data_IF_428569989799
#
_entry.id   IF_428569989799
#
_cell.length_a   1.000
_cell.length_b   1.000
_cell.length_c   1.000
_cell.angle_alpha   90.00
_cell.angle_beta   90.00
_cell.angle_gamma   90.00
#
_symmetry.space_group_name_H-M   'P 1'
#
loop_
_entity.id
_entity.type
_entity.pdbx_description
1 polymer ?
#
# COMPACT_ATOMS: atom_id res chain seq x y z
N UNK A 1 8.68 17.29 -25.61
CA UNK A 1 8.59 18.26 -25.77
C UNK A 1 7.50 18.54 -24.84
N UNK A 2 8.15 19.38 -23.21
CA UNK A 2 7.22 19.19 -22.10
C UNK A 2 6.16 20.66 -22.59
N UNK A 3 5.01 20.25 -22.24
CA UNK A 3 4.07 21.39 -22.50
C UNK A 3 4.23 22.17 -21.05
N UNK A 4 4.36 24.14 -21.63
CA UNK A 4 4.35 24.36 -20.31
C UNK A 4 3.21 23.97 -19.21
N UNK A 5 3.10 23.64 -17.73
CA UNK A 5 2.32 23.65 -17.28
C UNK A 5 0.78 24.01 -16.61
N UNK A 6 0.95 25.54 -17.59
CA UNK A 6 -0.35 26.47 -17.48
C UNK A 6 -0.73 26.49 -18.89
N UNK A 7 -0.70 25.65 -19.71
CA UNK A 7 -0.94 25.37 -20.91
C UNK A 7 -2.29 24.87 -21.07
N UNK A 8 -2.14 24.00 -19.85
CA UNK A 8 -3.73 23.39 -19.72
C UNK A 8 -5.13 23.99 -19.75
N UNK A 9 -6.12 23.61 -20.45
CA UNK A 9 -7.20 24.39 -20.56
C UNK A 9 -8.16 24.39 -18.55
N UNK A 10 -8.53 25.07 -18.62
CA UNK A 10 -9.22 25.27 -17.20
C UNK A 10 -10.86 23.95 -16.53
N UNK A 11 -11.42 23.85 -18.10
CA UNK A 11 -11.92 22.19 -17.83
C UNK A 11 -11.28 20.97 -17.22
N UNK A 12 -10.41 21.17 -18.13
CA UNK A 12 -8.91 19.91 -18.11
C UNK A 12 -8.89 19.89 -16.61
N UNK A 13 -8.32 21.05 -16.07
CA UNK A 13 -7.77 21.65 -14.96
C UNK A 13 -8.81 21.26 -13.87
N UNK A 14 -10.05 21.67 -13.81
CA UNK A 14 -10.90 20.98 -12.65
C UNK A 14 -11.55 19.74 -12.77
N UNK A 15 -11.47 18.89 -14.08
CA UNK A 15 -11.20 17.68 -14.05
C UNK A 15 -10.35 17.26 -13.63
N UNK A 16 -8.68 17.54 -13.05
CA UNK A 16 -7.47 16.96 -12.54
C UNK A 16 -7.30 17.19 -11.30
N UNK A 17 -8.06 17.88 -10.37
CA UNK A 17 -7.78 18.21 -9.40
C UNK A 17 -9.05 19.11 -8.68
N UNK A 18 -10.08 18.98 -7.95
CA UNK A 18 -11.17 19.48 -7.17
C UNK A 18 -10.53 20.68 -6.38
N UNK A 19 -9.41 20.47 -6.32
CA UNK A 19 -8.46 22.08 -5.89
C UNK A 19 -9.00 22.90 -6.68
N UNK A 20 -8.53 22.81 -8.13
CA UNK A 20 -9.20 23.94 -9.01
C UNK A 20 -10.40 24.40 -9.39
N UNK A 21 -11.12 23.84 -8.55
CA UNK A 21 -12.59 24.35 -9.18
C UNK A 21 -12.64 25.03 -7.36
N UNK A 22 -12.43 24.69 -6.28
CA UNK A 22 -12.26 26.07 -5.43
C UNK A 22 -11.67 27.51 -5.62
N UNK A 23 -10.38 27.27 -6.52
CA UNK A 23 -9.83 28.71 -6.70
C UNK A 23 -9.91 29.03 -7.60
N UNK A 24 -10.63 28.55 -9.23
CA UNK A 24 -10.83 29.13 -10.23
C UNK A 24 -12.79 29.66 -10.34
N UNK A 25 -13.65 28.30 -9.19
CA UNK A 25 -14.95 28.99 -8.99
C UNK A 25 -15.44 28.49 -10.29
N UNK A 26 -16.95 28.55 -10.67
CA UNK A 26 -17.28 28.15 -11.88
C UNK A 26 -17.01 28.87 -12.80
N UNK A 27 -16.60 28.41 -14.38
CA UNK A 27 -15.83 28.50 -15.17
C UNK A 27 -16.98 29.40 -16.03
N UNK A 28 -16.63 30.57 -16.03
CA UNK A 28 -17.36 31.40 -17.51
C UNK A 28 -16.70 31.34 -18.86
N UNK A 29 -15.64 30.30 -19.36
CA UNK A 29 -15.15 30.36 -20.10
C UNK A 29 -14.15 28.52 -20.51
N UNK A 30 -14.55 27.29 -20.48
CA UNK A 30 -14.22 26.47 -20.47
C UNK A 30 -12.57 26.27 -20.95
N UNK A 31 -12.47 27.07 -22.40
CA UNK A 31 -11.38 26.32 -23.45
C UNK A 31 -10.39 27.38 -23.18
N UNK A 32 -10.31 28.37 -22.38
CA UNK A 32 -9.57 29.13 -21.91
C UNK A 32 -8.25 28.04 -21.08
N UNK A 33 -7.05 28.55 -21.62
CA UNK A 33 -5.75 27.81 -20.62
C UNK A 33 -5.92 28.40 -19.49
N UNK A 34 -4.81 28.06 -18.48
CA UNK A 34 -5.01 28.56 -17.42
C UNK A 34 -4.01 29.80 -17.22
N UNK A 35 -3.20 30.08 -18.28
CA UNK A 35 -2.27 30.37 -18.28
C UNK A 35 -3.23 32.57 -19.13
N UNK A 36 -4.00 31.66 -19.53
CA UNK A 36 -4.90 33.07 -20.49
C UNK A 36 -5.78 33.39 -19.62
N UNK A 37 -6.21 32.83 -18.45
CA UNK A 37 -7.16 32.83 -17.57
C UNK A 37 -6.28 33.89 -16.14
N UNK A 38 -5.47 33.05 -15.95
CA UNK A 38 -4.67 33.96 -15.01
C UNK A 38 -4.51 35.39 -15.34
N UNK A 39 -4.41 35.53 -16.69
CA UNK A 39 -4.04 36.80 -17.72
C UNK A 39 -5.16 37.69 -17.88
N UNK A 40 -6.38 37.15 -17.28
CA UNK A 40 -7.99 37.97 -17.39
C UNK A 40 -8.16 38.46 -15.81
N UNK A 41 -7.50 38.05 -15.35
CA UNK A 41 -7.60 38.48 -13.45
C UNK A 41 -7.16 40.10 -13.13
N UNK A 42 -8.01 41.03 -12.44
CA UNK A 42 -7.77 42.16 -11.86
C UNK A 42 -7.56 41.97 -10.87
N UNK A 43 -7.02 43.34 -10.17
CA UNK A 43 -6.55 43.59 -8.93
C UNK A 43 -7.56 42.66 -7.94
N UNK A 44 -9.19 43.49 -8.06
CA UNK A 44 -10.05 42.98 -7.18
C UNK A 44 -10.05 41.56 -6.73
N UNK A 45 -9.79 40.45 -8.02
CA UNK A 45 -10.00 39.44 -8.29
C UNK A 45 -8.96 39.10 -7.52
N UNK A 46 -7.79 39.18 -7.54
CA UNK A 46 -6.26 38.62 -6.78
C UNK A 46 -6.64 38.85 -4.98
N UNK A 47 -6.84 40.36 -4.80
CA UNK A 47 -7.24 40.15 -3.48
C UNK A 47 -8.50 39.23 -2.84
N UNK A 48 -9.62 39.11 -3.69
CA UNK A 48 -10.82 38.00 -3.05
C UNK A 48 -9.69 37.16 -3.12
N UNK A 49 -9.26 36.12 -3.75
CA UNK A 49 -8.27 35.30 -3.46
C UNK A 49 -7.32 35.44 -2.48
N UNK A 50 -6.97 36.55 -2.11
CA UNK A 50 -6.01 36.33 -1.32
C UNK A 50 -4.72 35.50 -1.62
N UNK A 51 -4.08 35.98 -2.88
CA UNK A 51 -3.28 35.65 -3.96
C UNK A 51 -2.08 36.76 -4.36
N UNK A 52 -1.37 37.22 -4.46
CA UNK A 52 -0.36 37.97 -5.52
C UNK A 52 -0.34 37.13 -6.85
N UNK A 53 -0.59 37.88 -7.94
CA UNK A 53 -0.39 37.10 -9.25
C UNK A 53 0.78 36.13 -9.47
N UNK A 54 1.73 36.20 -9.16
CA UNK A 54 3.09 35.79 -8.67
C UNK A 54 3.25 34.31 -7.60
N UNK A 55 2.57 34.30 -6.87
CA UNK A 55 1.40 33.49 -5.93
C UNK A 55 1.25 32.48 -6.71
N UNK A 56 -0.02 32.98 -6.70
CA UNK A 56 -1.46 32.34 -7.50
C UNK A 56 -0.55 31.34 -8.58
N UNK A 57 0.34 32.31 -9.95
CA UNK A 57 0.76 31.40 -10.75
C UNK A 57 1.86 30.06 -9.79
N UNK A 58 2.51 30.38 -9.18
CA UNK A 58 3.12 29.30 -8.49
C UNK A 58 2.20 28.08 -8.09
N UNK A 59 1.34 28.34 -7.11
CA UNK A 59 0.12 27.64 -6.57
C UNK A 59 -0.19 26.66 -7.77
N UNK A 60 -0.48 27.40 -8.79
CA UNK A 60 -1.67 26.87 -10.22
C UNK A 60 -0.48 25.68 -10.41
N UNK A 61 0.70 25.84 -10.62
CA UNK A 61 1.82 25.22 -11.43
C UNK A 61 2.08 23.91 -10.29
N UNK A 62 1.70 24.55 -8.94
CA UNK A 62 2.00 22.99 -8.07
C UNK A 62 1.05 21.94 -8.37
N UNK A 63 -0.23 23.20 -8.44
CA UNK A 63 -1.30 22.13 -7.81
C UNK A 63 -1.30 21.22 -9.64
N UNK A 64 -0.72 21.54 -11.04
CA UNK A 64 -0.72 21.32 -11.80
C UNK A 64 0.35 19.35 -12.31
N UNK A 65 1.24 20.45 -11.54
CA UNK A 65 1.98 19.17 -11.07
C UNK A 65 1.99 18.35 -10.34
N UNK A 66 1.11 18.19 -9.01
CA UNK A 66 0.68 17.49 -8.39
C UNK A 66 -0.60 16.21 -9.06
N UNK A 67 -1.39 16.93 -9.86
CA UNK A 67 -2.43 16.35 -10.39
C UNK A 67 -1.38 15.61 -12.23
N UNK A 68 -0.67 15.97 -12.75
CA UNK A 68 0.61 15.37 -13.73
C UNK A 68 1.13 14.47 -12.94
N UNK A 69 1.89 14.39 -11.53
CA UNK A 69 2.22 13.20 -10.95
C UNK A 69 1.19 12.16 -10.34
N UNK A 70 0.05 12.77 -10.20
CA UNK A 70 -1.13 11.90 -10.25
C UNK A 70 -1.19 10.79 -11.36
N UNK A 71 -1.14 11.23 -12.06
CA UNK A 71 -1.32 10.80 -13.80
C UNK A 71 -0.10 10.23 -14.37
N UNK A 72 0.68 10.58 -13.95
CA UNK A 72 2.56 9.60 -14.24
C UNK A 72 2.09 8.59 -14.62
N UNK A 73 2.23 7.31 -15.23
CA UNK A 73 2.06 6.41 -14.94
C UNK A 73 3.32 6.21 -13.80
N UNK A 74 2.87 5.10 -13.31
CA UNK A 74 3.98 4.57 -12.28
C UNK A 74 5.15 3.94 -12.91
N UNK A 75 6.31 4.65 -13.16
CA UNK A 75 7.29 4.29 -13.45
C UNK A 75 7.57 2.68 -13.10
N UNK A 76 8.00 1.68 -13.79
CA UNK A 76 8.02 0.25 -13.46
C UNK A 76 8.85 -0.12 -12.74
N UNK A 77 8.98 -0.27 -11.59
CA UNK A 77 10.13 -0.70 -10.32
C UNK A 77 10.67 -2.08 -11.17
N UNK A 78 11.57 -2.33 -11.11
CA UNK A 78 12.41 -3.50 -11.70
C UNK A 78 12.83 -4.13 -10.45
N UNK A 79 13.83 -3.03 -9.66
CA UNK A 79 14.30 -3.69 -8.73
C UNK A 79 14.25 -2.80 -7.25
N UNK A 80 14.56 -3.92 -5.99
CA UNK A 80 13.95 -3.03 -5.05
C UNK A 80 15.83 -3.84 -4.28
N UNK A 81 16.28 -2.97 -4.12
CA UNK A 81 18.06 -3.29 -3.62
C UNK A 81 17.57 -2.72 -1.74
N UNK A 82 18.13 -3.72 -1.26
CA UNK A 82 18.41 -3.37 0.55
C UNK A 82 19.61 -3.40 0.74
N UNK A 83 20.63 -2.60 1.55
CA UNK A 83 21.94 -2.34 1.32
C UNK A 83 22.04 -2.19 3.16
N UNK A 84 22.79 -3.04 3.90
CA UNK A 84 23.00 -3.60 5.15
C UNK A 84 23.64 -2.17 6.24
N UNK A 85 23.20 -1.86 7.32
CA UNK A 85 23.48 -0.66 7.90
C UNK A 85 24.18 -1.23 9.16
N UNK A 86 23.74 -1.48 10.43
CA UNK A 86 24.01 -1.70 11.73
C UNK A 86 23.06 -2.50 12.57
N UNK A 87 23.07 -3.13 13.37
CA UNK A 87 22.59 -3.85 14.57
C UNK A 87 21.91 -2.78 15.46
N UNK A 88 21.61 -3.10 16.67
CA UNK A 88 21.08 -2.24 17.77
C UNK A 88 22.60 -1.98 18.84
N UNK A 89 23.47 -2.66 18.50
CA UNK A 89 25.04 -2.71 18.90
C UNK A 89 25.22 -1.67 18.21
N UNK A 90 25.08 -1.60 17.32
CA UNK A 90 26.36 -0.67 16.41
C UNK A 90 27.73 -1.11 15.66
N UNK A 91 27.13 -2.91 15.30
CA UNK A 91 28.01 -3.75 14.61
C UNK A 91 27.24 -3.56 12.98
N UNK A 92 28.22 -3.59 12.43
CA UNK A 92 28.21 -3.80 10.78
C UNK A 92 27.29 -4.80 10.27
N UNK A 93 25.92 -4.51 9.54
CA UNK A 93 25.01 -5.32 9.27
C UNK A 93 25.50 -5.95 7.70
N UNK A 94 25.85 -6.83 7.30
CA UNK A 94 26.18 -7.59 6.09
C UNK A 94 25.13 -7.45 5.20
N UNK A 95 24.30 -7.18 4.43
CA UNK A 95 23.53 -7.20 3.68
C UNK A 95 23.21 -6.53 2.51
N UNK A 96 23.12 -7.49 1.16
CA UNK A 96 22.85 -6.84 0.28
C UNK A 96 21.92 -7.67 -0.07
N UNK A 97 20.86 -7.30 -0.40
CA UNK A 97 19.31 -8.39 -1.33
C UNK A 97 18.65 -7.17 -2.49
N UNK A 98 18.83 -8.07 -3.16
CA UNK A 98 17.84 -8.08 -4.49
C UNK A 98 16.80 -8.17 -4.69
N UNK A 99 15.56 -7.33 -4.59
CA UNK A 99 14.32 -8.53 -4.80
C UNK A 99 13.53 -7.83 -6.54
N UNK A 100 12.70 -8.13 -7.08
CA UNK A 100 11.95 -8.14 -8.36
C UNK A 100 10.86 -7.95 -8.49
N UNK A 101 9.93 -7.84 -9.37
CA UNK A 101 8.52 -7.55 -9.44
C UNK A 101 7.90 -9.32 -9.52
N UNK A 102 7.07 -9.60 -8.50
CA UNK A 102 6.64 -10.87 -8.70
C UNK A 102 7.32 -11.80 -7.07
N UNK A 103 8.21 -11.29 -6.77
CA UNK A 103 9.02 -11.58 -5.53
C UNK A 103 8.02 -11.44 -4.33
N UNK A 104 7.74 -12.25 -3.51
CA UNK A 104 7.30 -12.88 -2.27
C UNK A 104 8.07 -12.68 -1.53
N UNK A 105 8.55 -12.11 -0.22
CA UNK A 105 9.34 -12.24 0.73
C UNK A 105 8.92 -12.44 2.11
N UNK A 106 9.07 -13.14 3.30
CA UNK A 106 8.54 -13.16 4.46
C UNK A 106 9.98 -12.39 5.12
N UNK A 107 9.39 -11.39 5.92
CA UNK A 107 10.61 -10.97 7.47
C UNK A 107 9.67 -12.30 8.53
N UNK A 108 10.65 -12.63 8.85
CA UNK A 108 10.76 -13.37 10.25
C UNK A 108 11.63 -13.40 11.20
N UNK A 109 11.44 -13.01 12.25
CA UNK A 109 12.15 -13.23 13.94
C UNK A 109 11.44 -12.72 15.38
N UNK A 110 11.77 -12.73 16.01
CA UNK A 110 11.30 -12.98 17.31
C UNK A 110 10.37 -11.32 17.76
N UNK A 111 9.93 -11.19 18.50
CA UNK A 111 8.92 -10.04 18.98
C UNK A 111 10.45 -9.20 19.10
N UNK A 112 9.84 -7.78 18.69
CA UNK A 112 11.06 -6.87 18.93
C UNK A 112 12.43 -6.75 18.10
N UNK A 113 12.85 -8.02 17.59
CA UNK A 113 13.77 -8.38 16.93
C UNK A 113 14.34 -7.37 15.65
N UNK A 114 13.22 -6.40 14.88
CA UNK A 114 13.71 -5.43 14.70
C UNK A 114 12.68 -5.17 13.14
N UNK A 115 11.80 -6.45 13.39
CA UNK A 115 10.91 -6.76 11.58
C UNK A 115 10.14 -5.61 11.40
N UNK A 116 9.54 -4.57 11.87
CA UNK A 116 9.07 -3.33 11.74
C UNK A 116 9.62 -2.21 11.58
N UNK A 117 10.75 -2.55 12.16
CA UNK A 117 11.84 -1.16 11.59
C UNK A 117 12.98 -1.63 10.14
N UNK A 118 12.73 -2.57 10.04
CA UNK A 118 13.20 -3.25 8.50
C UNK A 118 11.73 -2.62 7.64
N UNK A 119 10.75 -2.65 8.11
CA UNK A 119 9.49 -2.48 7.10
C UNK A 119 9.45 -0.85 6.61
N UNK A 120 9.61 -0.31 7.95
CA UNK A 120 10.13 1.56 8.15
C UNK A 120 11.02 1.94 7.09
N UNK A 121 12.35 0.83 7.43
CA UNK A 121 13.15 1.61 6.20
C UNK A 121 13.24 1.50 4.54
N UNK A 122 12.57 0.26 4.36
CA UNK A 122 11.93 0.51 3.49
C UNK A 122 11.14 1.47 2.87
N UNK A 123 9.49 1.29 3.83
CA UNK A 123 8.99 2.67 3.86
C UNK A 123 8.87 3.74 2.91
N UNK A 124 10.22 4.55 4.21
CA UNK A 124 10.74 5.69 3.72
C UNK A 124 11.41 5.57 2.63
N UNK A 125 12.15 4.88 2.34
CA UNK A 125 13.31 4.35 1.26
C UNK A 125 14.59 4.86 1.88
N UNK A 126 15.24 4.44 3.17
CA UNK A 126 16.62 4.77 3.69
C UNK A 126 17.69 5.38 2.76
N UNK A 127 17.95 6.02 3.41
CA UNK A 127 19.31 6.26 2.81
C UNK A 127 20.84 6.66 3.73
N UNK A 128 20.40 5.85 4.59
CA UNK A 128 21.89 6.16 5.66
C UNK A 128 20.99 6.87 6.97
N UNK A 129 20.30 7.37 6.89
CA UNK A 129 19.52 8.74 7.46
C UNK A 129 18.65 8.07 8.38
N UNK A 130 18.48 6.73 8.87
CA UNK A 130 17.37 6.19 9.70
C UNK A 130 18.32 5.30 10.75
N UNK A 131 17.94 5.44 12.22
CA UNK A 131 18.84 4.52 13.14
C UNK A 131 19.72 3.24 12.71
N UNK A 132 19.19 2.68 12.22
CA UNK A 132 19.89 1.08 11.34
C UNK A 132 20.99 1.63 9.91
N UNK A 133 21.06 2.43 10.05
CA UNK A 133 21.87 3.25 8.71
C UNK A 133 21.64 2.48 7.26
N UNK A 134 20.39 1.94 7.20
CA UNK A 134 20.47 0.98 5.56
C UNK A 134 20.13 1.78 4.58
N UNK A 135 20.42 1.38 3.63
CA UNK A 135 20.37 2.16 1.86
C UNK A 135 19.00 1.66 1.14
N UNK A 136 17.90 2.04 0.74
CA UNK A 136 17.34 1.44 0.07
C UNK A 136 17.66 2.16 -1.62
N UNK A 137 17.35 1.59 -2.33
CA UNK A 137 17.52 1.29 -3.89
C UNK A 137 16.51 1.05 -4.61
N UNK A 138 16.69 1.56 -5.23
CA UNK A 138 15.31 1.42 -6.51
C UNK A 138 16.07 1.45 -7.85
N UNK A 139 15.88 0.16 -8.65
CA UNK A 139 16.57 0.26 -9.87
C UNK A 139 17.70 0.43 -9.81
N UNK A 140 18.71 0.08 -8.15
CA UNK A 140 20.10 0.41 -8.49
C UNK A 140 20.86 1.46 -8.10
N UNK A 141 19.84 2.46 -8.10
CA UNK A 141 20.11 3.97 -8.05
C UNK A 141 19.41 4.86 -6.65
N UNK A 142 19.96 5.47 -5.83
CA UNK A 142 19.58 6.29 -4.49
C UNK A 142 17.73 6.82 -5.05
N UNK A 143 16.49 6.56 -4.73
CA UNK A 143 15.69 7.80 -4.71
C UNK A 143 15.69 9.57 -4.42
N UNK A 144 15.36 10.05 -5.75
CA UNK A 144 15.20 10.98 -5.34
C UNK A 144 13.96 11.77 -4.01
N UNK A 145 14.91 12.92 -3.87
CA UNK A 145 13.67 13.31 -2.70
C UNK A 145 12.24 13.34 -3.20
N UNK A 146 12.12 13.82 -4.79
CA UNK A 146 10.35 14.14 -5.08
C UNK A 146 9.91 12.66 -5.03
N UNK A 147 10.70 10.99 -5.17
CA UNK A 147 10.27 10.17 -4.94
C UNK A 147 9.96 9.69 -3.63
N UNK A 148 10.74 10.07 -2.73
CA UNK A 148 10.71 10.14 -1.26
C UNK A 148 10.01 10.41 -0.38
N UNK A 149 9.06 11.52 -0.97
CA UNK A 149 8.13 12.14 -0.08
C UNK A 149 6.88 12.57 -1.12
N UNK A 150 6.84 12.07 -1.76
CA UNK A 150 5.85 11.87 -2.78
C UNK A 150 4.40 11.53 -2.14
N UNK A 151 3.76 12.86 -2.19
CA UNK A 151 2.37 12.37 -1.70
C UNK A 151 1.37 12.07 -2.64
N UNK A 152 1.25 11.60 -3.79
CA UNK A 152 0.81 10.84 -4.94
C UNK A 152 2.03 9.91 -5.60
N UNK A 153 1.58 8.80 -5.80
CA UNK A 153 2.29 7.76 -6.80
C UNK A 153 3.52 7.68 -5.82
N UNK A 154 3.71 6.84 -4.70
CA UNK A 154 4.46 6.16 -3.44
C UNK A 154 4.60 4.94 -4.08
N UNK A 155 5.93 4.57 -4.25
CA UNK A 155 6.70 3.57 -4.01
C UNK A 155 5.79 2.48 -3.69
N UNK A 156 6.05 3.10 -1.93
CA UNK A 156 5.50 1.73 -1.31
C UNK A 156 4.28 1.98 -0.80
N UNK A 157 3.35 0.96 -0.86
CA UNK A 157 2.36 0.85 -0.22
C UNK A 157 2.34 -0.45 0.97
N UNK A 158 2.28 0.40 2.28
CA UNK A 158 2.17 -0.39 4.00
C UNK A 158 0.66 -0.70 4.29
N UNK A 159 0.19 -1.82 4.35
CA UNK A 159 -0.48 -2.49 5.39
C UNK A 159 -0.13 -2.66 6.71
N UNK A 160 -0.58 -1.79 7.99
CA UNK A 160 0.13 -1.51 9.06
C UNK A 160 -0.53 -2.89 10.14
N UNK A 161 -0.34 -2.93 11.14
CA UNK A 161 -0.58 -4.49 11.98
C UNK A 161 -2.48 -3.79 12.90
N UNK A 162 -2.25 -2.66 13.51
CA UNK A 162 -3.96 -2.01 13.52
C UNK A 162 -3.72 -0.83 12.65
N UNK A 163 -5.31 -0.90 12.29
CA UNK A 163 -6.00 -0.10 11.35
C UNK A 163 -7.25 0.36 11.62
N UNK A 164 -7.07 1.97 12.37
CA UNK A 164 -8.27 2.15 12.72
C UNK A 164 -8.13 3.19 12.40
N UNK A 165 -10.09 2.89 11.29
CA UNK A 165 -10.68 4.38 10.58
C UNK A 165 -11.40 5.50 11.75
N UNK A 166 -10.56 6.30 11.59
CA UNK A 166 -11.15 7.21 12.13
C UNK A 166 -12.01 7.81 11.72
N UNK A 167 -12.36 7.94 10.07
CA UNK A 167 -13.29 8.67 9.16
C UNK A 167 -14.83 8.38 9.43
N UNK A 168 -15.52 8.96 9.10
CA UNK A 168 -16.71 8.65 8.98
C UNK A 168 -17.57 8.57 7.73
N UNK A 169 -16.96 7.57 6.71
CA UNK A 169 -17.37 7.28 5.87
C UNK A 169 -17.86 5.94 5.87
N UNK A 170 -18.47 5.64 4.49
CA UNK A 170 -19.25 4.17 4.13
C UNK A 170 -17.68 3.39 3.41
N UNK A 171 -17.78 2.10 3.33
CA UNK A 171 -16.88 1.65 2.64
C UNK A 171 -17.10 2.19 1.21
N UNK A 172 -18.15 1.93 0.37
CA UNK A 172 -18.41 2.44 -0.89
C UNK A 172 -17.62 3.93 -1.46
N UNK A 173 -18.15 4.65 0.14
CA UNK A 173 -17.47 6.23 -0.57
C UNK A 173 -15.84 6.20 -0.19
N UNK A 174 -15.21 5.57 0.78
CA UNK A 174 -13.99 5.10 0.72
C UNK A 174 -13.10 4.56 -0.53
N UNK A 175 -13.28 3.71 -1.05
CA UNK A 175 -13.10 2.84 -2.13
C UNK A 175 -12.99 3.50 -3.38
N UNK A 176 -14.24 4.30 -3.55
CA UNK A 176 -14.49 4.96 -4.58
C UNK A 176 -13.72 6.48 -4.67
N UNK A 177 -13.44 7.16 -3.37
CA UNK A 177 -12.56 8.30 -3.30
C UNK A 177 -10.65 7.85 -3.50
N UNK A 178 -10.80 6.42 -2.84
CA UNK A 178 -9.38 5.77 -3.69
C UNK A 178 -9.12 5.45 -5.18
N UNK A 179 -10.24 5.49 -5.83
CA UNK A 179 -10.16 5.01 -7.01
C UNK A 179 -10.27 6.78 -8.09
N UNK A 180 -11.15 7.71 -7.34
CA UNK A 180 -11.18 8.90 -8.08
C UNK A 180 -9.56 9.58 -7.68
N UNK A 181 -8.83 9.72 -6.74
CA UNK A 181 -7.29 9.94 -6.27
C UNK A 181 -6.12 9.29 -7.08
N UNK A 182 -6.74 8.27 -7.69
CA UNK A 182 -6.14 7.35 -9.00
C UNK A 182 -6.23 7.99 -10.18
N UNK A 183 -6.99 8.54 -10.63
CA UNK A 183 -8.18 9.09 -11.86
C UNK A 183 -8.11 7.99 -12.97
N UNK A 184 -8.70 6.64 -11.94
CA UNK A 184 -9.52 5.61 -12.77
C UNK A 184 -10.85 6.09 -13.61
N UNK A 185 -10.61 5.79 -14.53
CA UNK A 185 -12.17 6.28 -15.84
C UNK A 185 -13.98 5.62 -14.78
N UNK A 186 -13.79 4.71 -14.09
CA UNK A 186 -14.83 4.16 -13.34
C UNK A 186 -14.73 3.95 -11.84
N UNK A 187 -15.05 5.15 -11.15
CA UNK A 187 -14.91 5.08 -9.56
C UNK A 187 -15.92 3.84 -9.31
N UNK A 188 -16.97 4.28 -9.22
CA UNK A 188 -17.73 2.85 -8.68
C UNK A 188 -17.65 1.47 -9.05
N UNK A 189 -17.58 1.52 -10.72
CA UNK A 189 -17.31 0.09 -10.72
C UNK A 189 -16.03 -0.49 -9.97
N UNK A 190 -15.21 0.22 -9.72
CA UNK A 190 -13.97 0.19 -9.61
C UNK A 190 -14.32 -0.43 -8.15
N UNK A 191 -15.01 0.30 -7.35
CA UNK A 191 -15.22 0.39 -6.00
C UNK A 191 -16.24 -1.16 -5.64
N UNK A 192 -17.04 -1.39 -6.62
CA UNK A 192 -17.74 -2.75 -6.36
C UNK A 192 -17.52 -3.79 -6.91
N UNK A 193 -15.72 -3.90 -7.88
CA UNK A 193 -14.63 -5.05 -8.10
C UNK A 193 -13.85 -4.68 -6.78
N UNK A 194 -13.83 -3.82 -6.29
CA UNK A 194 -12.62 -4.20 -4.71
C UNK A 194 -13.70 -4.76 -3.69
N UNK A 195 -14.68 -4.45 -3.16
CA UNK A 195 -15.51 -4.55 -2.07
C UNK A 195 -16.08 -6.01 -2.54
N UNK A 196 -16.07 -6.22 -4.36
CA UNK A 196 -16.58 -7.62 -4.40
C UNK A 196 -15.57 -9.11 -3.89
N UNK A 197 -14.23 -8.28 -3.92
CA UNK A 197 -13.03 -9.32 -3.92
C UNK A 197 -12.63 -8.86 -2.18
N UNK A 198 -12.76 -8.18 -1.58
CA UNK A 198 -12.63 -7.73 -0.12
C UNK A 198 -13.90 -8.92 0.64
N UNK A 199 -14.82 -9.01 0.12
CA UNK A 199 -15.89 -10.05 0.47
C UNK A 199 -15.34 -11.90 0.20
N UNK A 200 -14.94 -12.03 -0.76
CA UNK A 200 -14.36 -13.10 -1.13
C UNK A 200 -13.43 -13.38 0.31
N UNK A 201 -12.59 -12.74 0.41
CA UNK A 201 -11.19 -12.53 1.73
C UNK A 201 -11.92 -12.66 3.11
N UNK A 202 -12.84 -12.06 3.60
CA UNK A 202 -13.54 -11.86 4.78
C UNK A 202 -14.01 -13.08 5.49
N UNK A 203 -14.18 -13.88 6.41
CA UNK A 203 -14.91 -14.10 6.85
C UNK A 203 -16.45 -14.20 6.56
N UNK A 204 -17.02 -12.66 6.85
CA UNK A 204 -18.02 -12.68 7.22
C UNK A 204 -17.99 -10.71 6.32
N UNK A 205 -19.32 -10.98 5.45
CA UNK A 205 -19.64 -10.12 4.41
C UNK A 205 -19.92 -8.53 4.98
N UNK A 206 -19.75 -7.67 4.40
CA UNK A 206 -20.34 -6.33 4.45
C UNK A 206 -20.60 -5.55 2.59
N UNK A 207 -21.67 -4.76 3.17
CA UNK A 207 -21.64 -3.98 2.04
C UNK A 207 -21.25 -2.30 1.74
N UNK A 208 -21.30 -2.13 0.89
CA UNK A 208 -20.51 -0.57 0.24
C UNK A 208 -21.36 0.17 1.35
N UNK A 209 -22.21 0.45 1.89
CA UNK A 209 -23.00 1.54 2.72
C UNK A 209 -22.68 0.99 4.27
N UNK A 210 -21.85 -0.10 4.31
CA UNK A 210 -21.14 -0.19 5.67
C UNK A 210 -20.88 0.58 6.14
N UNK A 211 -20.40 1.26 7.47
CA UNK A 211 -19.45 2.03 8.05
C UNK A 211 -18.14 1.67 8.13
N UNK A 212 -16.98 2.21 8.04
CA UNK A 212 -15.70 1.89 8.14
C UNK A 212 -15.30 1.70 9.40
N UNK A 213 -16.14 2.51 10.26
CA UNK A 213 -16.05 2.25 11.49
C UNK A 213 -16.53 0.96 12.30
N UNK A 214 -17.63 0.32 11.64
CA UNK A 214 -18.18 -0.87 12.17
C UNK A 214 -17.21 -2.03 11.26
N UNK A 215 -16.66 -2.07 11.01
CA UNK A 215 -15.92 -3.05 10.16
C UNK A 215 -14.90 -4.01 11.25
N UNK A 216 -15.24 -4.96 11.12
CA UNK A 216 -14.53 -5.96 12.23
C UNK A 216 -13.04 -5.70 11.84
N UNK A 217 -11.56 -6.00 12.18
CA UNK A 217 -10.44 -5.86 11.86
C UNK A 217 -10.02 -6.87 10.58
N UNK A 218 -11.10 -7.75 10.57
CA UNK A 218 -10.95 -9.03 9.60
C UNK A 218 -11.32 -8.03 8.58
N UNK A 219 -12.60 -8.35 8.29
CA UNK A 219 -13.05 -7.07 7.47
C UNK A 219 -12.22 -5.89 6.63
N UNK A 220 -11.68 -4.78 7.54
CA UNK A 220 -11.44 -4.18 7.23
C UNK A 220 -9.70 -4.07 6.81
N UNK A 221 -9.34 -5.34 7.22
CA UNK A 221 -7.88 -5.68 6.77
C UNK A 221 -8.23 -6.54 5.03
N UNK A 222 -9.13 -6.80 4.85
CA UNK A 222 -9.88 -8.03 3.56
C UNK A 222 -10.05 -6.98 2.77
N UNK A 223 -10.81 -5.59 3.43
CA UNK A 223 -11.04 -4.26 2.11
C UNK A 223 -9.49 -3.89 1.46
N UNK A 224 -8.52 -3.52 2.91
CA UNK A 224 -7.57 -2.89 2.27
C UNK A 224 -6.54 -3.62 2.00
N UNK A 225 -6.49 -4.90 1.58
CA UNK A 225 -6.05 -5.76 0.78
C UNK A 225 -6.61 -5.91 -0.43
N UNK A 226 -7.68 -5.68 -0.85
CA UNK A 226 -8.18 -5.63 -1.89
C UNK A 226 -7.93 -4.44 -2.73
N UNK A 227 -8.28 -3.04 -2.10
CA UNK A 227 -7.69 -1.87 -2.61
C UNK A 227 -6.24 -2.11 -2.82
N UNK A 228 -5.87 -2.56 -2.19
CA UNK A 228 -4.39 -2.44 -2.66
C UNK A 228 -3.88 -3.22 -3.38
N UNK A 229 -4.43 -4.78 -3.70
CA UNK A 229 -4.25 -5.24 -5.16
C UNK A 229 -5.08 -4.99 -6.15
N UNK A 230 -6.23 -4.10 -6.28
CA UNK A 230 -6.89 -3.52 -7.32
C UNK A 230 -6.82 -2.34 -7.96
N UNK A 231 -6.58 -1.36 -6.89
CA UNK A 231 -6.38 0.18 -7.00
C UNK A 231 -5.04 0.73 -7.01
N UNK A 232 -3.91 0.11 -6.10
CA UNK A 232 -3.06 0.14 -5.64
C UNK A 232 -1.96 0.39 -6.84
N UNK A 233 -1.42 1.39 -7.25
CA UNK A 233 -0.05 2.07 -8.16
C UNK A 233 0.94 1.24 -7.79
N UNK A 234 1.56 1.63 -6.46
CA UNK A 234 2.42 1.37 -5.81
C UNK A 234 3.61 0.10 -5.99
N UNK A 235 4.35 -0.45 -6.81
CA UNK A 235 4.48 -1.41 -6.91
C UNK A 235 5.80 -2.13 -5.81
N UNK A 236 5.79 -1.44 -4.85
CA UNK A 236 6.45 -2.77 -3.43
C UNK A 236 4.91 -2.21 -2.25
N UNK A 237 4.51 -3.45 -1.84
CA UNK A 237 3.71 -3.82 -0.87
C UNK A 237 4.73 -4.32 0.68
N UNK A 238 4.21 -3.33 1.40
CA UNK A 238 4.56 -3.96 3.20
C UNK A 238 3.41 -4.46 3.70
N UNK A 239 3.42 -5.67 4.38
CA UNK A 239 2.40 -6.41 5.01
C UNK A 239 2.98 -6.71 6.84
N UNK A 240 2.66 -5.65 7.67
CA UNK A 240 2.72 -6.06 9.03
C UNK A 240 1.79 -6.76 9.53
N UNK A 241 1.78 -8.27 9.61
CA UNK A 241 1.33 -9.20 10.20
C UNK A 241 -0.18 -9.32 9.60
N UNK A 242 -0.84 -10.06 9.32
CA UNK A 242 -1.87 -10.52 9.03
C UNK A 242 -2.69 -11.84 9.66
N UNK A 243 -2.14 -12.34 10.09
CA UNK A 243 -2.10 -13.88 10.89
C UNK A 243 -3.51 -13.33 12.23
N UNK A 244 -3.78 -12.29 12.33
CA UNK A 244 -4.62 -12.11 13.33
C UNK A 244 -5.99 -11.71 12.80
N UNK A 245 -6.28 -11.83 11.39
CA UNK A 245 -7.59 -11.26 10.83
C UNK A 245 -8.74 -11.86 10.40
N UNK A 246 -8.69 -13.21 10.78
CA UNK A 246 -9.61 -14.00 10.19
C UNK A 246 -9.74 -14.35 9.00
N UNK A 247 -9.36 -13.57 8.40
CA UNK A 247 -9.44 -13.69 6.91
C UNK A 247 -8.62 -14.80 5.92
N UNK A 248 -8.96 -15.21 4.75
CA UNK A 248 -8.06 -16.10 4.19
C UNK A 248 -6.63 -15.73 3.26
N UNK A 249 -6.22 -15.89 4.29
CA UNK A 249 -4.46 -15.51 4.02
C UNK A 249 -3.93 -16.04 2.56
N UNK A 250 -3.92 -17.04 2.33
CA UNK A 250 -3.51 -17.49 1.14
C UNK A 250 -4.35 -17.09 0.04
N UNK A 251 -5.49 -16.77 -0.18
CA UNK A 251 -6.45 -15.86 -0.95
C UNK A 251 -5.33 -15.05 -1.43
N UNK A 252 -5.85 -13.68 -0.09
CA UNK A 252 -4.81 -12.65 0.06
C UNK A 252 -3.29 -12.52 -0.19
N UNK A 253 -2.69 -13.48 -0.31
CA UNK A 253 -1.50 -14.02 -0.86
C UNK A 253 -1.89 -13.66 -2.65
N UNK A 254 -2.21 -14.69 -3.12
CA UNK A 254 -2.47 -14.78 -4.24
C UNK A 254 -2.68 -14.14 -5.07
N UNK A 255 -3.67 -12.81 -4.88
CA UNK A 255 -4.10 -11.50 -4.99
C UNK A 255 -2.51 -10.78 -5.19
N UNK A 256 -2.22 -10.66 -4.23
CA UNK A 256 -1.45 -9.49 -4.43
C UNK A 256 -0.08 -10.01 -5.13
N UNK A 257 -0.06 -11.05 -5.32
CA UNK A 257 1.56 -11.51 -6.31
C UNK A 257 0.72 -11.62 -7.88
N UNK A 258 -0.70 -11.86 -7.71
CA UNK A 258 -1.09 -11.83 -9.45
C UNK A 258 -1.02 -10.02 -9.63
N UNK A 259 -0.63 -9.25 -8.97
CA UNK A 259 -0.68 -7.78 -9.32
C UNK A 259 1.04 -7.58 -10.16
N UNK A 260 1.94 -8.51 -10.19
CA UNK A 260 3.29 -8.33 -10.33
C UNK A 260 3.74 -7.43 -9.36
N UNK A 261 3.67 -7.31 -8.44
CA UNK A 261 4.52 -6.18 -7.28
C UNK A 261 5.45 -7.11 -6.49
N UNK A 262 6.02 -6.25 -5.80
CA UNK A 262 7.24 -6.79 -4.67
C UNK A 262 6.43 -6.34 -3.22
N UNK A 263 6.13 -7.83 -2.91
CA UNK A 263 5.88 -8.04 -1.71
C UNK A 263 6.64 -8.39 -0.67
N UNK A 264 6.57 -7.66 0.45
CA UNK A 264 7.23 -8.14 2.23
C UNK A 264 6.28 -8.25 3.28
N UNK A 265 5.98 -9.50 4.16
CA UNK A 265 5.61 -9.56 4.91
C UNK A 265 6.08 -10.23 5.95
N UNK A 266 6.02 -9.21 7.14
CA UNK A 266 6.34 -9.58 8.42
C UNK A 266 5.09 -10.53 8.84
N UNK A 267 5.40 -11.73 9.22
CA UNK A 267 4.60 -12.88 10.11
C UNK A 267 5.59 -13.58 11.23
N UNK A 268 4.97 -14.30 12.07
CA UNK A 268 4.96 -15.39 13.09
C UNK A 268 4.40 -16.48 12.65
N UNK A 269 3.52 -16.37 11.07
CA UNK A 269 3.09 -18.17 10.83
C UNK A 269 3.54 -18.59 9.98
N UNK A 270 3.86 -19.65 10.06
CA UNK A 270 5.04 -20.82 9.27
C UNK A 270 4.09 -21.02 7.66
N UNK A 271 2.88 -20.50 7.65
CA UNK A 271 2.71 -20.68 6.17
C UNK A 271 2.89 -19.62 5.38
N UNK A 272 2.69 -18.45 6.13
CA UNK A 272 2.88 -17.74 5.23
C UNK A 272 4.79 -17.37 4.83
N UNK A 273 5.16 -17.76 6.31
CA UNK A 273 6.55 -17.69 6.19
C UNK A 273 7.42 -19.04 4.72
N UNK A 274 6.52 -19.70 4.71
CA UNK A 274 6.77 -20.61 3.97
C UNK A 274 6.09 -20.93 2.68
N UNK A 275 5.10 -20.55 2.26
CA UNK A 275 3.87 -19.78 0.90
C UNK A 275 5.42 -18.94 0.50
N UNK A 276 6.22 -17.28 1.17
CA UNK A 276 7.28 -16.73 0.43
C UNK A 276 8.40 -17.40 -0.15
N UNK A 277 9.03 -16.95 -1.20
CA UNK A 277 10.05 -17.45 -1.90
C UNK A 277 11.62 -17.61 -1.30
N UNK A 278 11.45 -16.79 -0.23
CA UNK A 278 12.30 -16.16 0.17
C UNK A 278 11.59 -15.75 1.78
N UNK A 279 12.73 -15.84 2.83
CA UNK A 279 12.45 -15.52 3.90
C UNK A 279 13.86 -14.48 4.54
N UNK A 280 13.44 -13.57 4.92
CA UNK A 280 14.20 -12.42 5.47
C UNK A 280 14.32 -12.67 7.36
N UNK A 281 15.49 -13.20 7.81
CA UNK A 281 15.42 -13.77 9.28
C UNK A 281 16.37 -12.47 9.65
N UNK A 282 15.78 -12.04 11.13
CA UNK A 282 15.86 -10.71 11.45
C UNK A 282 16.02 -11.14 12.63
N UNK A 283 17.10 -10.64 13.59
CA UNK A 283 18.04 -10.53 15.06
C UNK A 283 18.87 -9.62 15.49
N UNK A 284 18.46 -9.32 16.50
CA UNK A 284 19.19 -8.10 17.80
C UNK A 284 18.98 -6.64 16.58
N UNK A 285 17.95 -6.25 15.84
CA UNK A 285 17.91 -5.09 15.03
C UNK A 285 18.63 -5.31 13.56
N UNK A 286 19.33 -6.29 13.25
CA UNK A 286 20.12 -6.57 11.74
C UNK A 286 19.29 -7.76 11.39
N UNK A 287 19.20 -8.13 9.85
CA UNK A 287 19.25 -9.31 9.17
C UNK A 287 20.53 -9.99 8.98
N UNK A 288 20.02 -11.12 10.01
CA UNK A 288 20.69 -12.28 9.97
C UNK A 288 21.29 -12.98 9.03
N UNK A 289 19.96 -13.36 8.15
CA UNK A 289 20.58 -13.79 7.33
C UNK A 289 18.84 -13.82 6.40
N UNK A 290 19.67 -14.30 5.16
CA UNK A 290 18.33 -14.63 4.02
C UNK A 290 18.16 -15.80 3.72
N UNK A 291 16.93 -16.69 3.69
CA UNK A 291 17.09 -17.73 3.63
C UNK A 291 15.87 -18.13 2.05
N UNK A 292 16.25 -19.04 1.20
CA UNK A 292 15.46 -19.29 -0.01
C UNK A 292 14.43 -21.01 0.74
N UNK A 293 13.26 -20.67 0.39
CA UNK A 293 12.20 -21.56 0.90
C UNK A 293 12.71 -22.79 -0.03
N UNK A 294 13.45 -24.21 -0.37
CA UNK A 294 13.54 -25.17 -0.40
C UNK A 294 12.48 -26.17 -0.59
N UNK A 295 12.38 -26.54 -1.75
CA UNK A 295 10.99 -27.75 -2.54
C UNK A 295 10.64 -28.95 -1.13
N UNK A 296 11.42 -29.26 -0.45
CA UNK A 296 11.50 -29.94 0.72
C UNK A 296 10.53 -29.21 1.60
N UNK A 297 10.75 -28.20 2.22
CA UNK A 297 9.68 -27.03 2.84
C UNK A 297 8.55 -26.89 2.19
N UNK A 298 8.33 -26.37 1.00
CA UNK A 298 6.99 -26.16 0.29
C UNK A 298 6.18 -27.16 0.06
N UNK A 299 6.81 -28.58 0.12
CA UNK A 299 6.16 -30.21 0.48
C UNK A 299 5.32 -29.85 1.77
N UNK A 300 5.75 -29.51 2.56
CA UNK A 300 5.57 -29.05 4.16
C UNK A 300 4.12 -28.38 4.00
N UNK A 301 4.26 -27.52 2.96
CA UNK A 301 2.82 -26.07 3.26
C UNK A 301 1.67 -27.01 3.27
N UNK A 302 1.30 -27.99 2.31
CA UNK A 302 -0.48 -29.10 2.14
C UNK A 302 -0.46 -29.68 3.50
N UNK A 303 0.50 -29.92 4.71
CA UNK A 303 0.47 -30.36 5.92
C UNK A 303 -0.01 -29.67 6.78
N UNK A 304 0.62 -28.14 7.10
CA UNK A 304 0.61 -26.94 8.11
C UNK A 304 -0.70 -26.29 7.29
N UNK A 305 -1.20 -26.29 6.01
CA UNK A 305 -2.31 -26.18 5.85
C UNK A 305 -3.63 -26.68 6.27
N UNK A 306 -3.39 -28.33 5.90
CA UNK A 306 -4.44 -29.27 6.82
C UNK A 306 -4.58 -28.93 8.54
N UNK A 307 -3.12 -28.94 8.66
CA UNK A 307 -3.20 -28.35 10.63
C UNK A 307 -4.42 -27.35 10.98
N UNK A 308 -4.01 -25.71 10.40
CA UNK A 308 -4.51 -24.53 9.87
C UNK A 308 -6.15 -24.46 10.13
N UNK A 309 -6.48 -25.45 9.30
CA UNK A 309 -7.63 -25.60 8.67
C UNK A 309 -8.47 -26.48 10.05
N UNK A 310 -8.16 -27.47 10.28
CA UNK A 310 -8.08 -28.24 11.39
C UNK A 310 -8.22 -27.51 12.57
N UNK A 311 -7.36 -27.39 13.32
CA UNK A 311 -7.74 -25.78 13.92
C UNK A 311 -8.46 -24.84 14.16
N UNK A 312 -8.53 -23.95 12.70
CA UNK A 312 -9.84 -23.59 12.50
C UNK A 312 -10.88 -23.42 12.78
N UNK A 313 -11.21 -24.79 12.23
CA UNK A 313 -12.80 -25.74 12.63
C UNK A 313 -13.32 -25.95 13.88
N UNK A 314 -12.19 -25.97 14.67
CA UNK A 314 -12.23 -26.76 15.81
C UNK A 314 -12.52 -25.41 16.94
N UNK A 315 -12.00 -23.96 16.47
CA UNK A 315 -12.57 -22.80 17.24
C UNK A 315 -13.54 -22.35 16.48
N UNK A 316 -13.97 -22.63 15.68
CA UNK A 316 -15.70 -21.69 15.29
C UNK A 316 -16.54 -22.77 16.24
N UNK A 317 -16.21 -24.45 15.88
CA UNK A 317 -16.78 -25.25 16.73
C UNK A 317 -17.09 -24.96 18.07
N UNK A 318 -16.00 -24.33 18.81
CA UNK A 318 -16.44 -24.18 20.57
C UNK A 318 -16.75 -22.37 20.15
N UNK A 319 -16.82 -21.94 19.38
CA UNK A 319 -17.32 -20.02 19.53
C UNK A 319 -18.84 -20.17 19.34
N UNK A 320 -18.85 -21.47 18.68
CA UNK A 320 -20.21 -21.70 18.69
C UNK A 320 -20.90 -22.67 19.38
N UNK A 321 -20.32 -23.20 20.69
CA UNK A 321 -20.52 -23.42 21.98
C UNK A 321 -20.95 -25.11 21.87
N UNK A 322 -20.11 -25.37 20.98
CA UNK A 322 -20.15 -26.79 20.69
C UNK A 322 -19.04 -27.68 21.93
N UNK A 323 -19.79 -28.95 21.86
CA UNK A 323 -18.61 -29.54 22.70
C UNK A 323 -17.52 -30.59 21.79
N UNK A 324 -16.60 -30.32 22.69
CA UNK A 324 -15.53 -31.18 22.20
C UNK A 324 -14.95 -32.14 23.07
N UNK A 325 -16.00 -33.26 22.88
CA UNK A 325 -15.63 -34.42 23.56
C UNK A 325 -14.52 -35.68 23.03
N UNK A 326 -14.58 -35.40 21.81
CA UNK A 326 -13.09 -35.80 21.37
C UNK A 326 -12.44 -35.24 20.63
N UNK A 327 -10.91 -35.18 20.26
CA UNK A 327 -10.40 -34.59 19.29
C UNK A 327 -10.19 -35.31 18.27
N UNK A 328 -10.31 -35.28 16.53
CA UNK A 328 -10.19 -35.80 15.47
C UNK A 328 -8.61 -36.05 15.24
N UNK A 329 -8.57 -37.33 14.97
CA UNK A 329 -7.62 -38.05 15.42
C UNK A 329 -6.54 -37.75 13.96
N UNK A 330 -5.40 -37.40 14.14
CA UNK A 330 -4.04 -37.16 12.98
C UNK A 330 -3.79 -38.24 12.43
N UNK A 331 -4.81 -38.24 11.20
CA UNK A 331 -3.66 -39.40 10.47
C UNK A 331 -2.43 -39.33 9.56
N UNK A 332 -1.40 -39.47 10.69
CA UNK A 332 0.12 -39.17 10.17
C UNK A 332 0.20 -40.16 9.17
#
# INVERSE_FOLDING_TARGET
>A
MSAHPLSLRLDEAQRLNPAFAALIGPTPKPDLSLAEWLATLGSDDLDRLKFSRVELEAHLRALVMQADSLRAPVVGVHSLRILGGRDKNGRAEQLDLELRPGAIVSVVGPTGSGKSRLLGDIECLAQGDTPSGRRILIDGEIPEPARRWAASGKLVAQLSQNMNFVVDLTVGDFVEMHAECRAIDDPEQAAAQVIACANELAGEKFSATTSLTQLSGGQSRALMIADVALLSSSPIVLIDEIENAGINRRQALDLLVASDKIVLISTHDPILALYAHRRIVIAAGAVSEVIETTEAERAHLATLERYDRLMSELREQLRHGARLDALPSFGI
#
